data_IF_737046041021
#
_entry.id   IF_737046041021
#
_cell.length_a   1.000
_cell.length_b   1.000
_cell.length_c   1.000
_cell.angle_alpha   90.00
_cell.angle_beta   90.00
_cell.angle_gamma   90.00
#
_symmetry.space_group_name_H-M   'P 1'
#
loop_
_entity.id
_entity.type
_entity.pdbx_description
1 polymer ?
#
# COMPACT_ATOMS: atom_id res chain seq x y z
N UNK A 1 9.16 29.11 13.55
CA UNK A 1 9.29 27.52 13.81
C UNK A 1 8.23 27.56 14.89
N UNK A 2 7.63 26.79 14.67
CA UNK A 2 6.39 26.32 15.39
C UNK A 2 6.97 25.15 15.75
N UNK A 3 6.96 24.95 17.22
CA UNK A 3 7.42 23.34 17.95
C UNK A 3 6.16 23.26 18.11
N UNK A 4 5.86 22.01 17.58
CA UNK A 4 4.92 20.65 17.49
C UNK A 4 5.03 19.87 18.19
N UNK A 5 5.17 20.38 19.99
CA UNK A 5 4.86 19.28 20.66
C UNK A 5 3.23 18.60 20.56
N UNK A 6 3.27 17.80 20.10
CA UNK A 6 2.23 17.17 20.64
C UNK A 6 1.88 16.31 21.43
N UNK A 7 1.44 16.60 22.41
CA UNK A 7 0.78 15.38 23.43
C UNK A 7 -0.11 14.57 22.55
N UNK A 8 0.70 13.64 22.15
CA UNK A 8 0.27 12.11 21.70
C UNK A 8 -0.03 11.37 22.90
N UNK A 9 -1.48 11.22 23.72
CA UNK A 9 -1.64 9.86 24.26
C UNK A 9 -0.92 8.73 23.47
N UNK A 10 -0.52 7.94 24.51
CA UNK A 10 0.29 6.40 23.93
C UNK A 10 -0.91 5.40 23.27
N UNK A 11 -1.75 5.70 21.83
CA UNK A 11 -2.45 4.81 22.10
C UNK A 11 -3.06 3.54 22.61
N UNK A 12 -4.08 3.19 22.93
CA UNK A 12 -3.70 1.73 23.59
C UNK A 12 -3.75 0.27 22.55
N UNK A 13 -3.21 -0.07 23.45
CA UNK A 13 -2.86 -1.31 22.66
C UNK A 13 -4.06 -2.18 21.53
N UNK A 14 -5.44 -2.35 22.13
CA UNK A 14 -6.30 -2.63 21.72
C UNK A 14 -7.06 -2.27 19.86
N UNK A 15 -6.07 -1.34 19.79
CA UNK A 15 -6.21 -0.61 18.35
C UNK A 15 -5.05 -0.76 17.34
N UNK A 16 -3.97 -1.46 17.44
CA UNK A 16 -3.09 -2.26 16.50
C UNK A 16 -3.07 -3.44 15.97
N UNK A 17 -4.10 -3.00 14.81
CA UNK A 17 -3.67 -3.73 13.33
C UNK A 17 -3.01 -3.02 12.39
N UNK A 18 -1.96 -3.41 12.67
CA UNK A 18 -1.12 -3.97 11.41
C UNK A 18 -1.53 -3.90 10.03
N UNK A 19 -1.14 -3.60 9.03
CA UNK A 19 -1.04 -4.63 7.62
C UNK A 19 0.16 -4.60 7.13
N UNK A 20 1.36 -5.53 7.55
CA UNK A 20 2.94 -5.47 6.93
C UNK A 20 2.71 -6.94 6.56
N UNK A 21 3.69 -7.39 6.04
CA UNK A 21 4.30 -8.36 6.04
C UNK A 21 4.77 -9.56 7.66
N UNK A 22 5.08 -8.79 8.06
CA UNK A 22 5.16 -9.24 9.78
C UNK A 22 4.06 -9.62 10.24
N UNK A 23 3.09 -9.33 9.68
CA UNK A 23 1.57 -9.51 10.36
C UNK A 23 0.87 -10.78 9.63
N UNK A 24 1.15 -11.15 8.73
CA UNK A 24 1.16 -12.51 8.04
C UNK A 24 1.46 -13.65 8.79
N UNK A 25 2.50 -13.45 9.01
CA UNK A 25 3.16 -14.32 10.20
C UNK A 25 2.50 -14.36 11.57
N UNK A 26 1.76 -13.21 11.97
CA UNK A 26 1.88 -13.06 13.63
C UNK A 26 0.20 -13.02 13.49
N UNK A 27 -0.68 -14.02 13.11
CA UNK A 27 -2.35 -14.03 13.39
C UNK A 27 -2.30 -14.78 14.44
N UNK A 28 -1.05 -15.13 15.30
CA UNK A 28 -1.25 -15.89 16.72
C UNK A 28 -0.58 -14.46 18.14
N UNK A 29 0.37 -13.95 17.17
CA UNK A 29 0.71 -12.93 18.69
C UNK A 29 0.10 -12.04 19.30
N UNK A 30 0.26 -12.70 21.05
CA UNK A 30 -0.91 -11.47 22.03
C UNK A 30 -0.57 -9.89 21.67
N UNK A 31 -1.55 -9.52 21.87
CA UNK A 31 -1.34 -8.02 21.54
C UNK A 31 -0.08 -7.46 22.05
N UNK A 32 -0.15 -7.78 23.94
CA UNK A 32 0.99 -7.40 24.94
C UNK A 32 2.42 -7.89 24.30
N UNK A 33 2.63 -8.60 23.58
CA UNK A 33 4.15 -9.27 22.42
C UNK A 33 4.30 -7.88 21.66
N UNK A 34 3.41 -7.60 20.59
CA UNK A 34 3.41 -6.87 19.83
C UNK A 34 3.80 -5.60 20.27
N UNK A 35 2.73 -4.86 21.01
CA UNK A 35 2.95 -3.26 21.11
C UNK A 35 3.80 -2.56 22.00
N UNK A 36 4.73 -3.29 22.85
CA UNK A 36 6.20 -2.84 22.93
C UNK A 36 6.85 -2.86 21.74
N UNK A 37 6.80 -3.82 20.70
CA UNK A 37 7.82 -3.58 19.17
C UNK A 37 7.26 -2.66 18.43
N UNK A 38 5.86 -2.26 18.06
CA UNK A 38 5.64 -1.24 17.19
C UNK A 38 5.70 -0.08 18.40
N UNK A 39 5.62 0.09 19.37
CA UNK A 39 6.01 1.49 20.12
C UNK A 39 6.87 1.80 19.68
N UNK A 40 8.18 1.21 20.05
CA UNK A 40 9.21 1.30 19.41
C UNK A 40 9.50 1.54 18.09
N UNK A 41 8.88 0.83 17.13
CA UNK A 41 8.27 1.58 15.86
C UNK A 41 8.23 2.97 15.76
N UNK A 42 6.77 3.66 16.51
CA UNK A 42 6.37 4.59 16.30
C UNK A 42 7.54 5.37 17.10
N UNK A 43 7.94 5.15 18.21
CA UNK A 43 8.82 5.90 18.68
C UNK A 43 9.80 6.02 18.00
N UNK A 44 10.50 5.31 17.06
CA UNK A 44 11.79 5.09 16.10
C UNK A 44 12.92 4.05 17.02
N UNK A 45 13.32 3.36 16.30
CA UNK A 45 14.65 2.68 16.52
C UNK A 45 15.69 3.67 17.14
N UNK A 46 16.22 3.89 18.13
CA UNK A 46 17.45 5.03 18.53
C UNK A 46 18.60 4.47 17.86
N UNK A 47 19.07 5.68 16.76
CA UNK A 47 19.97 5.51 15.94
C UNK A 47 20.96 4.62 16.83
N UNK A 48 21.74 3.94 15.92
CA UNK A 48 22.76 2.89 16.45
C UNK A 48 24.20 3.60 15.81
N UNK A 49 24.96 3.28 15.60
CA UNK A 49 26.34 3.57 15.26
C UNK A 49 26.17 3.22 13.58
N UNK A 50 25.24 2.27 13.35
CA UNK A 50 25.11 2.25 12.00
C UNK A 50 23.82 3.06 11.16
N UNK A 51 23.53 3.54 11.57
CA UNK A 51 22.74 4.47 11.14
C UNK A 51 23.09 5.70 10.45
N UNK A 52 22.38 5.69 8.89
CA UNK A 52 23.28 6.04 7.84
C UNK A 52 24.50 5.77 7.25
N UNK A 53 25.57 4.75 7.59
CA UNK A 53 26.37 4.30 7.49
C UNK A 53 26.05 3.27 6.14
N UNK A 54 26.76 3.16 5.30
CA UNK A 54 26.93 1.70 4.39
C UNK A 54 28.45 0.62 4.72
N UNK A 55 28.24 -0.46 4.72
CA UNK A 55 29.71 -1.31 4.94
C UNK A 55 30.73 -0.48 3.92
N UNK A 56 31.94 -0.55 4.59
CA UNK A 56 32.97 -0.13 4.40
C UNK A 56 34.16 -1.32 3.68
N UNK A 57 34.18 -2.56 4.22
CA UNK A 57 34.65 -3.97 3.52
C UNK A 57 34.25 -4.22 2.69
N UNK A 58 34.56 -4.81 1.64
CA UNK A 58 34.13 -5.67 0.80
C UNK A 58 33.96 -6.93 0.76
N UNK A 59 32.87 -7.30 0.33
CA UNK A 59 31.84 -8.38 0.61
C UNK A 59 32.14 -9.08 -1.08
N UNK A 60 32.07 -11.11 -1.20
CA UNK A 60 31.87 -11.44 -2.17
C UNK A 60 30.94 -12.05 -2.10
N UNK A 61 29.76 -12.19 -0.97
CA UNK A 61 28.56 -12.73 -0.96
C UNK A 61 27.86 -12.34 -2.11
N UNK A 62 27.26 -13.06 -3.05
CA UNK A 62 25.66 -12.32 -3.69
C UNK A 62 25.03 -11.91 -3.08
N UNK A 63 24.51 -10.38 -3.43
CA UNK A 63 23.52 -9.93 -2.84
C UNK A 63 22.21 -9.27 -3.99
N UNK A 64 21.20 -9.76 -3.90
CA UNK A 64 20.07 -9.37 -5.01
C UNK A 64 19.33 -8.23 -4.54
N UNK A 65 18.53 -7.24 -5.12
CA UNK A 65 17.92 -6.08 -4.27
C UNK A 65 16.83 -6.10 -5.64
N UNK A 66 15.70 -6.66 -4.89
CA UNK A 66 14.51 -6.36 -5.91
C UNK A 66 13.66 -4.60 -5.06
N UNK A 67 12.72 -4.22 -6.34
CA UNK A 67 12.65 -3.04 -5.90
C UNK A 67 11.00 -2.68 -6.49
N UNK A 68 10.21 -2.50 -6.44
CA UNK A 68 9.03 -1.67 -6.99
C UNK A 68 9.34 -0.45 -7.31
N UNK A 69 8.92 0.05 -8.70
CA UNK A 69 9.16 1.31 -8.95
C UNK A 69 7.89 2.32 -8.44
N UNK A 70 6.79 1.78 -8.04
CA UNK A 70 5.96 2.35 -7.47
C UNK A 70 5.76 2.14 -5.92
N UNK A 71 6.56 1.84 -5.17
CA UNK A 71 6.92 1.77 -3.69
C UNK A 71 6.95 3.36 -3.12
N UNK A 72 5.80 3.60 -2.76
CA UNK A 72 5.34 4.41 -1.60
C UNK A 72 6.38 4.86 -0.73
N UNK A 73 6.59 3.54 0.08
CA UNK A 73 7.34 3.26 0.98
C UNK A 73 8.76 3.63 1.33
N UNK A 74 9.23 3.38 -0.15
CA UNK A 74 11.02 3.61 -0.29
C UNK A 74 10.72 3.95 -1.50
N UNK A 75 10.99 4.99 -1.80
CA UNK A 75 10.96 6.25 -3.21
C UNK A 75 12.05 5.78 -4.42
N UNK A 76 11.90 5.34 -4.93
CA UNK A 76 12.42 4.79 -6.41
C UNK A 76 13.79 5.28 -6.13
N UNK A 77 14.15 6.78 -5.98
CA UNK A 77 15.65 7.53 -6.14
C UNK A 77 16.46 6.81 -4.52
N UNK A 78 15.51 6.55 -3.40
CA UNK A 78 16.40 6.59 -2.54
C UNK A 78 16.87 4.61 -2.45
N UNK A 79 16.05 4.31 -3.38
CA UNK A 79 16.19 2.78 -3.58
C UNK A 79 17.37 2.57 -4.66
N UNK A 80 17.76 3.45 -5.74
CA UNK A 80 19.09 3.54 -6.67
C UNK A 80 19.82 4.27 -5.88
N UNK A 81 19.67 5.01 -4.73
CA UNK A 81 20.99 5.47 -4.42
C UNK A 81 21.78 4.16 -3.36
N UNK A 82 20.40 3.20 -2.99
CA UNK A 82 21.14 2.32 -2.07
C UNK A 82 21.47 1.15 -3.22
N UNK A 83 21.24 0.65 -4.44
CA UNK A 83 21.70 0.18 -5.31
C UNK A 83 22.96 0.76 -5.80
N UNK A 84 23.50 1.52 -5.85
CA UNK A 84 24.61 2.51 -6.47
C UNK A 84 25.78 2.37 -5.30
N UNK A 85 25.03 2.13 -3.99
CA UNK A 85 26.10 2.02 -2.93
C UNK A 85 26.80 0.67 -2.43
N UNK A 86 25.78 0.08 -2.80
CA UNK A 86 26.05 -1.56 -2.71
C UNK A 86 27.05 -2.36 -3.75
N UNK A 87 26.72 -1.60 -5.37
CA UNK A 87 27.58 -1.87 -6.21
C UNK A 87 28.94 -1.49 -5.82
N UNK A 88 29.40 -0.32 -5.33
CA UNK A 88 30.96 0.16 -5.14
C UNK A 88 31.95 -0.97 -3.93
N UNK A 89 30.84 -1.72 -2.90
CA UNK A 89 31.71 -2.53 -2.48
C UNK A 89 30.96 -3.79 -2.44
N UNK A 90 30.48 -4.34 -3.67
CA UNK A 90 30.02 -5.70 -3.90
C UNK A 90 30.39 -5.96 -4.95
N UNK A 91 30.77 -6.57 -5.93
CA UNK A 91 31.34 -6.85 -7.44
C UNK A 91 29.94 -7.84 -7.76
N UNK A 92 29.37 -8.33 -6.90
CA UNK A 92 28.18 -9.64 -7.35
C UNK A 92 27.03 -9.55 -6.22
N UNK A 93 26.64 -8.03 -6.93
CA UNK A 93 25.57 -7.14 -6.32
C UNK A 93 24.47 -7.07 -7.78
N UNK A 94 22.89 -7.31 -7.49
CA UNK A 94 22.39 -7.34 -8.58
C UNK A 94 20.92 -6.89 -8.52
N UNK A 95 20.93 -5.38 -8.79
CA UNK A 95 19.44 -4.51 -8.49
C UNK A 95 18.68 -4.78 -9.83
N UNK A 96 17.33 -5.26 -9.01
CA UNK A 96 16.25 -5.03 -10.11
C UNK A 96 15.22 -3.96 -10.05
N UNK A 97 14.77 -3.18 -10.82
CA UNK A 97 13.63 -2.46 -10.58
C UNK A 97 12.54 -3.37 -11.08
N UNK A 98 11.93 -3.21 -10.52
CA UNK A 98 10.18 -3.96 -11.71
C UNK A 98 9.30 -3.17 -11.09
N UNK A 99 9.01 -3.05 -12.56
CA UNK A 99 8.07 -2.18 -13.35
C UNK A 99 6.27 -2.37 -12.81
N UNK A 100 5.65 -1.21 -12.78
CA UNK A 100 4.16 -1.47 -12.00
C UNK A 100 4.12 -2.45 -10.63
N UNK A 101 5.63 -2.05 -9.70
CA UNK A 101 5.50 -2.53 -8.50
C UNK A 101 5.28 -2.40 -7.02
N UNK A 102 4.80 -2.50 -6.20
CA UNK A 102 4.63 -1.46 -5.25
C UNK A 102 5.88 -1.59 -3.94
N UNK A 103 5.03 -1.63 -3.19
CA UNK A 103 6.27 -2.24 -1.82
C UNK A 103 6.20 -3.67 -1.35
N UNK A 104 7.17 -3.86 -0.67
CA UNK A 104 7.34 -6.19 -1.00
C UNK A 104 7.32 -6.62 -2.43
N UNK A 105 8.32 -6.22 -3.15
CA UNK A 105 8.29 -6.30 -4.56
C UNK A 105 8.68 -8.05 -4.83
N UNK A 106 8.52 -8.82 -3.63
CA UNK A 106 8.78 -10.03 -3.65
C UNK A 106 7.23 -10.61 -4.09
N UNK A 107 6.21 -9.69 -3.18
CA UNK A 107 5.21 -10.31 -3.24
C UNK A 107 3.94 -9.34 -4.18
N UNK A 108 4.23 -8.04 -4.47
CA UNK A 108 3.42 -7.11 -4.98
C UNK A 108 3.85 -6.95 -6.59
N UNK A 109 4.25 -7.85 -7.15
CA UNK A 109 4.84 -8.31 -9.09
C UNK A 109 3.74 -9.43 -9.48
N UNK A 110 2.70 -9.25 -8.93
CA UNK A 110 1.52 -10.35 -9.94
C UNK A 110 1.37 -10.21 -11.24
N UNK A 111 1.17 -12.18 -12.14
CA UNK A 111 1.61 -11.79 -13.13
C UNK A 111 0.31 -11.98 -14.20
N UNK A 112 0.31 -11.61 -15.56
CA UNK A 112 -0.97 -11.48 -16.35
C UNK A 112 -1.23 -13.47 -16.88
N UNK A 113 -0.32 -13.75 -16.82
CA UNK A 113 -0.71 -15.38 -17.20
C UNK A 113 -0.32 -16.67 -16.35
N UNK A 114 -0.73 -16.59 -14.96
CA UNK A 114 -1.01 -17.70 -14.18
C UNK A 114 0.33 -18.13 -13.59
N UNK A 115 1.77 -17.45 -14.37
CA UNK A 115 2.95 -18.22 -13.71
C UNK A 115 3.11 -17.72 -12.40
N UNK A 116 2.47 -17.03 -11.57
CA UNK A 116 2.27 -16.47 -10.22
C UNK A 116 3.01 -14.87 -10.43
N UNK A 117 4.12 -14.38 -9.45
CA UNK A 117 4.46 -13.51 -8.81
C UNK A 117 6.19 -13.30 -9.67
N UNK A 118 6.08 -12.47 -10.19
CA UNK A 118 7.64 -12.27 -10.64
C UNK A 118 8.92 -12.01 -9.52
N UNK A 119 8.57 -11.17 -8.53
CA UNK A 119 9.40 -10.73 -7.58
C UNK A 119 9.81 -12.04 -6.74
N UNK A 120 8.71 -13.06 -6.87
CA UNK A 120 9.00 -14.57 -6.02
C UNK A 120 10.13 -15.41 -7.03
N UNK A 121 9.48 -15.34 -8.10
CA UNK A 121 10.53 -15.89 -9.11
C UNK A 121 11.50 -15.58 -9.48
N UNK A 122 11.78 -14.50 -9.14
CA UNK A 122 13.26 -13.97 -9.65
C UNK A 122 14.15 -14.20 -8.30
N UNK A 123 13.32 -14.01 -6.71
CA UNK A 123 14.32 -14.10 -5.73
C UNK A 123 14.72 -15.60 -5.62
N UNK A 124 13.79 -16.68 -5.66
CA UNK A 124 14.11 -18.16 -6.14
C UNK A 124 14.89 -18.33 -6.68
N UNK A 125 15.41 -18.17 -8.19
CA UNK A 125 15.96 -18.40 -8.98
C UNK A 125 17.43 -17.71 -8.81
N UNK A 126 17.38 -17.17 -7.98
CA UNK A 126 18.68 -16.02 -7.38
C UNK A 126 19.13 -17.23 -6.35
N UNK A 127 18.06 -17.05 -5.81
CA UNK A 127 18.61 -18.42 -4.31
C UNK A 127 19.14 -19.92 -4.87
N UNK A 128 18.57 -20.05 -5.59
CA UNK A 128 19.19 -21.43 -6.28
C UNK A 128 20.45 -21.50 -7.31
N UNK A 129 20.67 -20.25 -7.97
CA UNK A 129 21.57 -19.68 -8.85
C UNK A 129 22.18 -18.44 -8.27
N UNK A 130 22.65 -18.14 -7.29
CA UNK A 130 23.38 -16.80 -7.32
C UNK A 130 24.51 -16.09 -7.36
N UNK A 131 25.27 -16.85 -8.79
CA UNK A 131 26.07 -16.87 -9.56
C UNK A 131 25.59 -16.59 -10.83
N UNK A 132 24.60 -16.31 -11.27
CA UNK A 132 24.10 -16.56 -12.58
C UNK A 132 23.18 -14.93 -12.26
N UNK A 133 23.09 -14.52 -13.87
CA UNK A 133 21.47 -13.29 -13.59
C UNK A 133 20.57 -13.98 -13.91
N UNK A 134 19.51 -13.80 -12.93
CA UNK A 134 18.05 -14.18 -13.02
C UNK A 134 17.64 -13.61 -13.79
N UNK A 135 16.70 -14.75 -15.06
CA UNK A 135 15.84 -14.36 -16.38
C UNK A 135 14.68 -13.32 -15.69
N UNK A 136 15.10 -12.28 -16.68
CA UNK A 136 13.76 -11.14 -16.11
C UNK A 136 12.69 -10.63 -16.83
N UNK A 137 12.41 -12.14 -17.61
CA UNK A 137 11.86 -12.39 -18.91
C UNK A 137 10.41 -12.02 -18.20
N UNK A 138 9.91 -12.33 -16.94
CA UNK A 138 8.75 -11.99 -16.28
C UNK A 138 8.28 -10.96 -16.37
N UNK A 139 9.30 -9.55 -16.25
CA UNK A 139 9.32 -8.53 -15.83
C UNK A 139 7.57 -8.05 -16.65
N UNK A 140 8.20 -8.21 -18.37
CA UNK A 140 6.97 -8.04 -19.08
C UNK A 140 4.99 -8.23 -18.56
N UNK A 141 5.70 -9.46 -17.93
CA UNK A 141 4.29 -10.02 -17.65
C UNK A 141 3.75 -9.47 -16.07
N UNK A 142 4.11 -8.80 -15.52
CA UNK A 142 3.67 -7.64 -14.67
C UNK A 142 2.73 -6.66 -14.63
N UNK A 143 1.23 -7.79 -14.39
CA UNK A 143 -0.18 -7.21 -14.65
C UNK A 143 0.11 -5.45 -14.32
N UNK A 144 -1.19 -5.23 -15.07
CA UNK A 144 -1.22 -3.51 -15.15
C UNK A 144 -1.68 -3.09 -13.52
N UNK A 145 -1.44 -2.07 -13.28
CA UNK A 145 -2.44 -1.97 -12.24
C UNK A 145 -3.89 -1.25 -12.27
N UNK A 146 -5.29 -1.97 -12.24
CA UNK A 146 -6.39 -0.71 -12.81
C UNK A 146 -6.81 0.45 -11.85
N UNK A 147 -6.00 1.41 -12.03
CA UNK A 147 -6.94 2.50 -11.38
C UNK A 147 -7.57 3.17 -11.68
N UNK A 148 -8.02 2.64 -12.78
CA UNK A 148 -9.63 3.31 -12.83
C UNK A 148 -10.59 2.51 -12.77
N UNK A 149 -10.22 1.34 -12.13
CA UNK A 149 -10.83 0.40 -11.72
C UNK A 149 -12.55 0.10 -12.36
N UNK A 150 -12.26 -0.08 -13.78
CA UNK A 150 -13.04 -0.66 -15.28
C UNK A 150 -12.94 -2.23 -15.52
N UNK A 151 -11.98 -2.68 -15.05
CA UNK A 151 -11.74 -4.35 -15.57
C UNK A 151 -12.82 -5.29 -14.82
N UNK A 152 -13.26 -5.81 -15.81
CA UNK A 152 -13.91 -7.04 -14.27
C UNK A 152 -13.78 -7.53 -13.30
N UNK A 153 -12.22 -7.60 -13.11
CA UNK A 153 -11.85 -7.89 -11.68
C UNK A 153 -11.63 -6.99 -10.76
N UNK A 154 -11.77 -5.85 -10.87
CA UNK A 154 -11.87 -4.48 -9.93
C UNK A 154 -13.22 -4.44 -9.58
N UNK A 155 -14.16 -4.60 -10.46
CA UNK A 155 -15.63 -4.24 -10.24
C UNK A 155 -16.14 -5.32 -9.44
N UNK A 156 -15.77 -6.09 -9.36
CA UNK A 156 -16.00 -7.77 -8.91
C UNK A 156 -15.47 -7.87 -7.47
N UNK A 157 -14.21 -7.23 -7.33
CA UNK A 157 -13.61 -7.21 -5.86
C UNK A 157 -14.11 -6.03 -5.21
N UNK A 158 -14.92 -4.84 -5.59
CA UNK A 158 -15.01 -3.85 -5.51
C UNK A 158 -16.84 -4.44 -4.85
N UNK A 159 -17.41 -5.24 -5.19
CA UNK A 159 -18.54 -5.84 -5.36
C UNK A 159 -18.19 -6.73 -4.22
N UNK A 160 -17.77 -7.56 -4.37
CA UNK A 160 -17.59 -8.42 -2.88
C UNK A 160 -16.80 -7.78 -1.80
N UNK A 161 -16.08 -6.60 -1.76
CA UNK A 161 -16.10 -5.85 -0.20
C UNK A 161 -17.02 -4.96 -0.14
N UNK A 162 -17.46 -4.09 -0.82
CA UNK A 162 -17.89 -2.94 -0.68
C UNK A 162 -19.51 -2.82 -1.14
N UNK A 163 -19.64 -4.08 -1.60
CA UNK A 163 -21.10 -4.13 -2.14
C UNK A 163 -21.79 -3.16 -3.44
N UNK A 164 -21.19 -2.65 -4.08
CA UNK A 164 -20.75 -1.93 -5.41
C UNK A 164 -19.54 -2.41 -6.66
N UNK A 165 -20.23 -1.96 -7.92
CA UNK A 165 -19.42 -2.01 -8.47
C UNK A 165 -17.96 -1.13 -8.89
N UNK A 166 -18.45 0.14 -8.50
CA UNK A 166 -17.84 1.25 -8.60
C UNK A 166 -16.86 1.51 -7.46
N UNK A 167 -15.32 1.38 -8.13
CA UNK A 167 -14.18 1.07 -6.97
C UNK A 167 -13.96 1.92 -6.39
N UNK A 168 -14.38 3.67 -6.70
CA UNK A 168 -13.74 4.83 -6.38
C UNK A 168 -15.23 5.61 -5.34
N UNK A 169 -16.50 4.93 -5.42
CA UNK A 169 -17.84 5.19 -4.31
C UNK A 169 -18.60 6.72 -5.25
N UNK A 170 -18.07 6.92 -6.33
CA UNK A 170 -18.40 8.53 -7.13
C UNK A 170 -20.04 8.15 -6.97
N UNK A 171 -20.54 7.15 -7.90
CA UNK A 171 -22.47 6.93 -7.66
C UNK A 171 -23.20 6.87 -6.97
N UNK A 172 -22.67 6.39 -5.71
CA UNK A 172 -23.82 6.35 -4.44
C UNK A 172 -23.78 8.09 -3.69
N UNK A 173 -22.53 8.92 -3.96
CA UNK A 173 -22.89 10.62 -4.13
C UNK A 173 -23.86 11.67 -4.64
N UNK A 174 -23.98 10.60 -6.30
CA UNK A 174 -24.97 11.03 -7.67
C UNK A 174 -26.62 10.67 -6.54
N UNK A 175 -26.52 9.70 -6.26
CA UNK A 175 -27.80 9.43 -5.85
C UNK A 175 -28.22 9.52 -4.50
N UNK A 176 -27.45 9.72 -4.24
CA UNK A 176 -27.68 10.07 -2.24
C UNK A 176 -28.15 11.45 -2.57
N UNK A 177 -27.27 12.44 -3.64
CA UNK A 177 -27.76 13.63 -3.49
C UNK A 177 -29.29 13.99 -4.74
N UNK A 178 -29.47 13.26 -5.34
CA UNK A 178 -30.79 13.22 -5.93
C UNK A 178 -31.14 12.61 -5.10
N UNK A 179 -31.80 11.92 -4.40
CA UNK A 179 -32.39 11.38 -3.43
C UNK A 179 -33.52 12.33 -2.31
N UNK A 180 -31.80 13.60 -1.73
CA UNK A 180 -31.68 14.56 -0.87
C UNK A 180 -32.83 15.79 -1.53
N UNK A 181 -32.15 15.91 -3.01
CA UNK A 181 -33.14 17.29 -3.77
C UNK A 181 -34.47 16.66 -3.93
N UNK A 182 -34.95 15.49 -4.23
CA UNK A 182 -36.04 15.16 -4.11
C UNK A 182 -37.10 14.88 -2.88
N UNK A 183 -36.68 14.91 -2.21
CA UNK A 183 -36.96 15.27 -0.46
C UNK A 183 -37.07 16.36 -0.29
N UNK A 184 -36.05 17.18 -0.06
CA UNK A 184 -36.58 18.55 -0.12
C UNK A 184 -37.75 19.05 -0.75
N UNK A 185 -38.06 19.26 -1.80
CA UNK A 185 -39.05 19.22 -3.29
C UNK A 185 -40.04 19.13 -2.83
N UNK A 186 -40.26 18.04 -2.03
CA UNK A 186 -41.57 17.28 -1.66
C UNK A 186 -42.14 18.00 -0.50
N UNK A 187 -41.08 18.27 0.70
CA UNK A 187 -41.11 18.91 1.53
C UNK A 187 -41.87 20.16 2.12
N UNK A 188 -41.12 21.00 0.56
CA UNK A 188 -41.33 22.15 0.75
C UNK A 188 -42.60 22.20 -0.30
N UNK A 189 -43.24 21.39 -1.12
CA UNK A 189 -44.42 21.71 -1.24
C UNK A 189 -45.58 21.30 -0.72
N UNK A 190 -45.37 20.36 0.73
CA UNK A 190 -46.06 20.36 1.30
C UNK A 190 -45.87 21.31 2.27
N UNK A 191 -45.19 22.04 2.81
CA UNK A 191 -45.38 23.41 3.73
C UNK A 191 -45.83 24.40 2.90
N UNK A 192 -45.69 24.52 1.07
CA UNK A 192 -46.10 25.54 0.71
C UNK A 192 -47.98 25.53 0.55
N UNK A 193 -48.34 23.92 0.64
CA UNK A 193 -49.76 23.87 0.33
C UNK A 193 -50.56 24.11 2.01
N UNK A 194 -49.84 23.53 2.88
CA UNK A 194 -50.26 23.85 4.01
C UNK A 194 -50.36 25.49 4.27
N UNK A 195 -49.22 26.23 4.30
CA UNK A 195 -49.40 27.83 4.17
C UNK A 195 -50.60 28.46 3.39
N UNK A 196 -51.00 28.15 2.28
CA UNK A 196 -51.93 28.49 1.26
C UNK A 196 -53.42 27.93 2.09
N UNK A 197 -53.26 26.91 2.24
CA UNK A 197 -54.73 26.44 3.02
C UNK A 197 -54.94 27.56 4.43
N UNK A 198 -54.05 27.76 5.21
CA UNK A 198 -53.67 28.66 6.25
C UNK A 198 -54.25 29.95 6.12
N UNK A 199 -53.72 30.62 4.95
CA UNK A 199 -54.23 32.20 4.85
C UNK A 199 -55.38 32.01 4.12
N UNK A 200 -56.44 31.40 3.53
CA UNK A 200 -57.47 30.90 2.93
C UNK A 200 -58.38 31.07 3.83
N UNK A 201 -57.91 30.44 5.05
CA UNK A 201 -59.20 29.98 5.79
C UNK A 201 -59.16 31.16 7.41
N UNK A 202 -58.22 32.53 7.28
CA UNK A 202 -58.81 33.51 7.71
C UNK A 202 -58.95 34.84 7.24
#
# INVERSE_FOLDING_TARGET
MVSIESSRKNPSCDYVQGLSMNTFAATHVMPDIYCPIQQQEILGYPTDQYYRKYPTKKTKLPVLLLHGDMDSSLPVPIARHFAKQYSLINSNFTYIEMPRTGHTATSAAPMTDEEGNCGWNLAVTYMLSPTFEPDRSCLNKISQIDFAGITTKSKQAAMQYFGTDDVWGIKKTHETIANIAMNIKYTLSIFISIFIIYLISF
#
